data_IF_779934595527
#
_entry.id   IF_779934595527
#
_cell.length_a   1.000
_cell.length_b   1.000
_cell.length_c   1.000
_cell.angle_alpha   90.00
_cell.angle_beta   90.00
_cell.angle_gamma   90.00
#
_symmetry.space_group_name_H-M   'P 1'
#
loop_
_entity.id
_entity.type
_entity.pdbx_description
1 polymer ?
#
# COMPACT_ATOMS: atom_id res chain seq x y z
N UNK A 1 -34.07 19.51 9.41
CA UNK A 1 -32.81 18.70 8.67
C UNK A 1 -32.43 18.10 10.10
N UNK A 2 -32.44 16.61 9.83
CA UNK A 2 -31.73 15.81 11.20
C UNK A 2 -30.12 15.95 10.77
N UNK A 3 -29.64 16.65 11.64
CA UNK A 3 -28.33 17.12 11.61
C UNK A 3 -27.18 15.76 11.99
N UNK A 4 -27.49 15.02 13.08
CA UNK A 4 -27.05 14.25 13.55
C UNK A 4 -27.32 12.91 12.80
N UNK A 5 -28.14 12.74 11.63
CA UNK A 5 -28.11 11.62 10.74
C UNK A 5 -27.50 11.88 9.52
N UNK A 6 -27.43 13.46 9.83
CA UNK A 6 -26.41 13.90 8.19
C UNK A 6 -25.13 13.40 8.93
N UNK A 7 -24.38 14.09 10.12
CA UNK A 7 -23.10 13.71 10.60
C UNK A 7 -22.73 12.04 10.25
N UNK A 8 -23.70 11.44 10.59
CA UNK A 8 -23.25 9.96 10.53
C UNK A 8 -23.22 9.57 9.56
N UNK A 9 -23.74 10.18 8.40
CA UNK A 9 -24.09 9.22 7.04
C UNK A 9 -22.24 10.06 6.66
N UNK A 10 -22.14 11.21 6.88
CA UNK A 10 -20.68 12.00 6.50
C UNK A 10 -19.76 10.98 7.14
N UNK A 11 -19.90 10.60 8.31
CA UNK A 11 -18.67 10.06 8.92
C UNK A 11 -18.50 8.45 8.66
N UNK A 12 -19.63 8.24 8.09
CA UNK A 12 -19.62 6.57 7.93
C UNK A 12 -19.08 6.60 6.41
N UNK A 13 -19.42 7.43 5.69
CA UNK A 13 -18.68 7.62 3.83
C UNK A 13 -17.08 7.93 4.75
N UNK A 14 -16.87 8.68 5.73
CA UNK A 14 -15.85 9.03 5.84
C UNK A 14 -14.71 7.57 6.30
N UNK A 15 -15.58 7.10 7.16
CA UNK A 15 -14.68 5.56 8.25
C UNK A 15 -14.48 4.84 6.78
N UNK A 16 -15.36 4.49 5.89
CA UNK A 16 -14.91 3.66 4.75
C UNK A 16 -14.04 4.15 3.91
N UNK A 17 -14.03 4.96 3.47
CA UNK A 17 -12.72 5.78 3.13
C UNK A 17 -11.16 5.80 3.86
N UNK A 18 -11.58 5.61 5.03
CA UNK A 18 -10.13 5.62 5.44
C UNK A 18 -9.84 3.85 5.70
N UNK A 19 -10.81 2.65 5.93
CA UNK A 19 -10.56 1.44 5.68
C UNK A 19 -10.60 0.87 4.73
N UNK A 20 -10.52 2.12 3.11
CA UNK A 20 -10.02 1.13 1.83
C UNK A 20 -9.17 1.72 1.65
N UNK A 21 -8.60 2.33 2.17
CA UNK A 21 -6.66 2.96 2.15
C UNK A 21 -6.49 4.56 1.85
N UNK A 22 -7.81 5.01 1.95
CA UNK A 22 -7.37 6.28 1.58
C UNK A 22 -7.12 7.10 2.36
N UNK A 23 -6.00 8.45 1.78
CA UNK A 23 -5.06 9.52 1.97
C UNK A 23 -6.01 9.79 2.95
N UNK A 24 -5.22 10.68 4.21
CA UNK A 24 -5.95 11.22 5.51
C UNK A 24 -6.44 12.41 4.98
N UNK A 25 -6.25 13.63 4.02
CA UNK A 25 -6.56 14.94 3.49
C UNK A 25 -7.73 14.87 2.39
N UNK A 26 -7.64 13.43 2.13
CA UNK A 26 -8.78 12.52 1.19
C UNK A 26 -10.03 13.15 1.69
N UNK A 27 -9.72 12.25 2.80
CA UNK A 27 -11.13 11.68 3.69
C UNK A 27 -11.43 13.11 4.13
N UNK A 28 -11.05 13.64 5.11
CA UNK A 28 -11.56 15.39 5.13
C UNK A 28 -12.28 16.34 4.26
N UNK A 29 -11.40 16.43 2.88
CA UNK A 29 -11.84 16.94 1.63
C UNK A 29 -13.34 16.53 1.30
N UNK A 30 -13.63 15.11 1.55
CA UNK A 30 -14.77 14.22 0.71
C UNK A 30 -15.46 14.55 2.03
N UNK A 31 -15.53 14.35 3.36
CA UNK A 31 -16.35 14.70 4.33
C UNK A 31 -17.17 16.40 4.35
N UNK A 32 -15.99 17.32 4.21
CA UNK A 32 -15.94 18.41 4.12
C UNK A 32 -17.19 19.40 2.85
N UNK A 33 -16.72 18.56 1.74
CA UNK A 33 -17.56 18.65 0.53
C UNK A 33 -18.89 18.07 0.62
N UNK A 34 -18.99 16.74 1.17
CA UNK A 34 -20.14 16.33 1.18
C UNK A 34 -21.31 17.38 2.55
N UNK A 35 -20.68 17.58 3.46
CA UNK A 35 -21.75 18.40 4.39
C UNK A 35 -21.41 19.96 3.84
N UNK A 36 -20.87 20.42 3.40
CA UNK A 36 -20.65 21.55 2.35
C UNK A 36 -21.59 21.92 1.09
N UNK A 37 -21.75 20.89 0.65
CA UNK A 37 -23.16 20.35 -0.44
C UNK A 37 -24.60 20.33 0.63
N UNK A 38 -24.43 20.15 1.69
CA UNK A 38 -26.15 19.94 2.13
C UNK A 38 -25.88 21.33 3.12
N UNK A 39 -25.15 22.56 2.76
CA UNK A 39 -25.34 23.66 3.55
C UNK A 39 -24.82 24.17 4.34
N UNK A 40 -23.70 23.48 4.99
CA UNK A 40 -23.05 22.87 6.58
C UNK A 40 -21.76 23.94 6.35
N UNK A 41 -21.22 24.58 7.42
CA UNK A 41 -19.80 24.80 7.41
C UNK A 41 -19.16 23.86 8.41
N UNK A 42 -18.56 22.67 7.99
CA UNK A 42 -17.54 21.60 8.67
C UNK A 42 -16.46 22.04 9.25
N UNK A 43 -16.37 21.13 10.38
CA UNK A 43 -14.67 21.01 11.08
C UNK A 43 -14.40 19.55 10.82
N UNK A 44 -13.51 19.02 9.92
CA UNK A 44 -13.19 17.64 9.45
C UNK A 44 -11.81 17.33 10.25
N UNK A 45 -11.30 16.62 11.49
CA UNK A 45 -10.32 16.61 11.88
C UNK A 45 -9.70 14.79 11.86
N UNK A 46 -8.88 14.27 10.81
CA UNK A 46 -9.25 13.01 10.72
C UNK A 46 -7.19 12.58 10.83
N UNK A 47 -7.20 11.48 11.85
CA UNK A 47 -5.89 10.68 12.39
C UNK A 47 -6.40 9.38 11.89
N UNK A 48 -5.21 8.47 11.64
CA UNK A 48 -5.18 7.00 11.09
C UNK A 48 -6.44 5.75 11.94
N UNK A 49 -6.43 6.78 12.77
CA UNK A 49 -7.25 5.85 14.06
C UNK A 49 -9.11 6.75 14.32
N UNK A 50 -8.99 7.48 13.75
CA UNK A 50 -10.35 8.12 14.51
C UNK A 50 -10.13 9.27 13.22
N UNK A 51 -11.94 9.81 13.24
CA UNK A 51 -12.08 10.69 12.68
C UNK A 51 -13.26 11.46 13.45
N UNK A 52 -13.06 13.35 13.33
CA UNK A 52 -13.93 13.61 14.30
C UNK A 52 -14.35 14.54 13.07
N UNK A 53 -15.76 14.96 13.11
CA UNK A 53 -16.46 15.95 12.62
C UNK A 53 -17.20 16.16 13.50
N UNK A 54 -17.08 18.13 13.09
CA UNK A 54 -17.90 18.93 14.06
C UNK A 54 -18.44 20.16 13.18
N UNK A 55 -19.85 20.19 13.39
CA UNK A 55 -21.19 21.10 12.06
C UNK A 55 -20.87 22.53 13.52
N UNK A 56 -21.83 23.66 13.32
CA UNK A 56 -22.43 24.45 13.67
C UNK A 56 -23.82 24.52 13.58
N UNK A 57 -25.31 24.16 13.71
CA UNK A 57 -26.41 24.13 13.47
C UNK A 57 -26.67 25.66 13.06
N UNK A 58 -27.70 25.61 12.25
CA UNK A 58 -28.30 27.34 12.38
C UNK A 58 -28.66 28.24 13.67
N UNK A 59 -28.96 27.03 14.99
CA UNK A 59 -28.98 27.59 16.16
C UNK A 59 -28.15 28.10 16.69
N UNK A 60 -26.68 27.97 16.28
CA UNK A 60 -25.46 28.38 16.94
C UNK A 60 -25.13 27.04 17.46
N UNK A 61 -25.88 26.00 17.95
CA UNK A 61 -25.14 24.75 19.09
C UNK A 61 -23.77 23.89 17.94
N UNK A 62 -23.12 23.69 18.40
CA UNK A 62 -22.01 22.67 17.99
C UNK A 62 -22.55 21.47 17.85
N UNK A 63 -22.35 20.61 16.67
CA UNK A 63 -22.47 19.17 16.93
C UNK A 63 -21.29 18.62 16.62
N UNK A 64 -20.58 17.62 17.61
CA UNK A 64 -19.76 16.77 17.12
C UNK A 64 -19.54 15.59 17.49
N UNK A 65 -19.10 14.62 16.55
CA UNK A 65 -19.22 13.35 16.44
C UNK A 65 -17.83 12.32 16.33
N UNK A 66 -17.58 11.62 16.83
CA UNK A 66 -15.74 10.89 16.46
C UNK A 66 -16.54 9.38 16.88
N UNK A 67 -15.35 9.38 15.43
CA UNK A 67 -15.76 7.33 14.79
C UNK A 67 -14.17 7.43 15.20
N UNK A 68 -14.27 5.85 16.20
CA UNK A 68 -13.00 5.12 15.90
C UNK A 68 -12.67 4.33 14.37
N UNK A 69 -11.66 4.40 14.06
CA UNK A 69 -11.26 3.47 13.00
C UNK A 69 -10.49 1.96 13.24
N UNK A 70 -11.00 1.00 13.21
CA UNK A 70 -10.24 0.18 14.21
C UNK A 70 -9.60 -0.69 13.38
N UNK A 71 -9.47 -0.68 11.73
CA UNK A 71 -8.50 -1.28 10.52
C UNK A 71 -8.24 -0.31 9.28
N UNK A 72 -7.04 -0.55 9.15
CA UNK A 72 -6.86 0.11 7.98
C UNK A 72 -6.14 -1.39 6.43
N UNK A 73 -6.79 -1.28 6.13
CA UNK A 73 -7.04 -1.90 4.71
C UNK A 73 -6.61 -1.38 3.14
N UNK A 74 -6.10 -2.24 2.12
CA UNK A 74 -6.09 -1.65 0.82
C UNK A 74 -6.98 -2.22 0.04
N UNK A 75 -7.85 -1.62 0.19
CA UNK A 75 -9.41 -2.06 -0.92
C UNK A 75 -9.98 -0.99 -2.23
N UNK A 76 -8.83 -1.09 -3.15
CA UNK A 76 -8.89 0.03 -4.41
C UNK A 76 -10.55 0.07 -4.73
N UNK A 77 -11.11 -1.20 -5.47
CA UNK A 77 -12.55 -1.57 -5.58
C UNK A 77 -13.32 -0.42 -4.31
N UNK A 78 -13.25 -0.79 -3.33
CA UNK A 78 -14.23 -0.12 -2.05
C UNK A 78 -13.80 1.34 -2.67
N UNK A 79 -12.51 2.05 -2.30
CA UNK A 79 -12.27 3.27 -2.50
C UNK A 79 -12.73 4.12 -3.92
N UNK A 80 -12.89 3.39 -5.04
CA UNK A 80 -13.45 3.72 -6.29
C UNK A 80 -14.93 4.06 -5.88
N UNK A 81 -15.40 3.79 -5.29
CA UNK A 81 -17.00 3.53 -5.03
C UNK A 81 -17.07 4.18 -4.15
N UNK A 82 -16.50 4.25 -2.93
CA UNK A 82 -16.67 5.14 -2.08
C UNK A 82 -16.68 6.49 -2.66
N UNK A 83 -15.37 7.20 -3.53
CA UNK A 83 -15.20 8.43 -4.13
C UNK A 83 -16.36 8.51 -4.79
N UNK A 84 -16.77 7.49 -5.76
CA UNK A 84 -18.14 7.34 -7.13
C UNK A 84 -19.47 8.11 -5.63
N UNK A 85 -19.78 7.31 -5.12
CA UNK A 85 -20.90 7.76 -3.97
C UNK A 85 -21.09 9.18 -3.71
N UNK A 86 -19.37 9.66 -2.93
CA UNK A 86 -19.42 10.87 -2.37
C UNK A 86 -19.57 12.13 -3.84
N UNK A 87 -19.13 11.86 -4.71
CA UNK A 87 -19.68 12.31 -6.04
C UNK A 87 -20.84 13.22 -6.24
N UNK A 88 -21.64 11.90 -6.34
CA UNK A 88 -23.01 11.23 -6.90
C UNK A 88 -24.03 11.94 -5.43
N UNK A 89 -23.61 11.84 -3.87
CA UNK A 89 -24.21 12.54 -2.99
C UNK A 89 -24.19 14.18 -3.00
N UNK A 90 -22.97 14.52 -3.43
CA UNK A 90 -22.40 15.87 -3.50
C UNK A 90 -23.40 16.72 -4.67
N UNK A 91 -23.47 16.38 -5.92
CA UNK A 91 -24.32 16.52 -6.83
C UNK A 91 -25.63 16.46 -6.95
N UNK A 92 -26.11 15.50 -6.05
CA UNK A 92 -27.56 15.34 -6.11
C UNK A 92 -28.47 15.72 -4.31
N UNK A 93 -27.78 16.00 -3.86
CA UNK A 93 -27.77 15.93 -2.22
C UNK A 93 -29.63 14.98 -1.87
N UNK A 94 -29.19 13.78 -1.84
CA UNK A 94 -30.39 13.37 -1.56
C UNK A 94 -30.77 13.48 -0.22
N UNK A 95 -32.16 13.37 0.10
CA UNK A 95 -32.71 12.92 1.54
C UNK A 95 -31.58 12.60 2.35
N UNK A 96 -31.40 12.76 3.55
CA UNK A 96 -30.56 11.66 4.37
C UNK A 96 -30.69 10.61 4.38
N UNK A 97 -31.91 10.25 4.83
CA UNK A 97 -32.70 8.32 5.13
C UNK A 97 -31.50 7.75 3.43
N UNK A 98 -32.21 8.34 2.65
CA UNK A 98 -31.75 7.80 0.92
C UNK A 98 -30.48 7.72 0.69
N UNK A 99 -29.67 8.88 1.18
CA UNK A 99 -28.41 8.63 1.59
C UNK A 99 -27.87 8.02 2.17
N UNK A 100 -27.66 8.02 3.05
CA UNK A 100 -27.57 6.87 4.43
C UNK A 100 -27.86 5.37 3.83
N UNK A 101 -29.03 4.97 3.28
CA UNK A 101 -29.00 3.37 2.27
C UNK A 101 -28.03 3.51 1.41
N UNK A 102 -27.87 4.46 0.34
CA UNK A 102 -26.76 4.27 -0.62
C UNK A 102 -25.18 3.77 0.15
N UNK A 103 -24.78 4.55 1.11
CA UNK A 103 -23.87 4.76 2.20
C UNK A 103 -23.30 2.46 2.61
N UNK A 104 -24.65 2.38 3.44
CA UNK A 104 -25.00 1.24 3.67
C UNK A 104 -24.92 0.15 2.58
N UNK A 105 -25.41 0.28 1.54
CA UNK A 105 -25.31 -0.67 0.53
C UNK A 105 -23.98 -0.93 -0.56
N UNK A 106 -22.64 0.40 -0.17
CA UNK A 106 -21.61 0.06 -0.50
C UNK A 106 -21.10 -1.44 -0.49
N UNK A 107 -21.43 -1.76 1.04
CA UNK A 107 -21.35 -3.01 1.45
C UNK A 107 -21.52 -4.51 1.03
N UNK A 108 -22.68 -4.25 0.67
CA UNK A 108 -23.88 -5.30 0.32
C UNK A 108 -23.63 -5.41 -1.36
N UNK A 109 -23.11 -4.90 -1.98
CA UNK A 109 -22.68 -4.59 -3.67
C UNK A 109 -21.73 -4.70 -4.44
N UNK A 110 -20.18 -4.71 -3.41
CA UNK A 110 -18.46 -5.08 -3.05
C UNK A 110 -18.51 -6.00 -4.57
N UNK A 111 -17.92 -5.68 -5.77
CA UNK A 111 -16.95 -7.09 -6.15
C UNK A 111 -15.89 -6.68 -5.29
N UNK A 112 -15.83 -7.89 -4.15
CA UNK A 112 -15.01 -8.92 -3.72
C UNK A 112 -14.51 -10.44 -4.75
N UNK A 113 -12.78 -10.20 -4.86
CA UNK A 113 -12.56 -11.60 -5.23
C UNK A 113 -12.92 -12.55 -4.36
N UNK A 114 -13.00 -13.94 -4.92
CA UNK A 114 -13.27 -14.75 -4.30
C UNK A 114 -11.69 -15.20 -3.50
N UNK A 115 -11.80 -15.80 -2.37
CA UNK A 115 -10.85 -16.22 -1.71
C UNK A 115 -9.72 -17.07 -2.76
N UNK A 116 -10.18 -18.00 -3.88
CA UNK A 116 -9.68 -18.22 -4.74
C UNK A 116 -8.54 -17.60 -5.46
N UNK A 117 -9.50 -16.66 -5.89
CA UNK A 117 -8.54 -15.37 -6.79
C UNK A 117 -7.76 -14.77 -6.02
N UNK A 118 -7.87 -14.18 -4.87
CA UNK A 118 -6.60 -14.05 -4.02
C UNK A 118 -5.46 -14.51 -3.97
N UNK A 119 -5.83 -15.67 -3.43
CA UNK A 119 -4.76 -16.70 -3.51
C UNK A 119 -3.81 -16.84 -4.74
N UNK A 120 -4.81 -17.07 -5.70
CA UNK A 120 -3.45 -16.30 -7.23
C UNK A 120 -2.88 -15.10 -7.19
N UNK A 121 -3.32 -13.91 -6.96
CA UNK A 121 -2.48 -12.90 -6.50
C UNK A 121 -1.20 -13.47 -5.48
N UNK A 122 -1.82 -14.18 -4.09
CA UNK A 122 -0.74 -14.47 -3.19
C UNK A 122 0.13 -15.05 -3.94
N UNK A 123 -0.11 -16.12 -5.04
CA UNK A 123 0.85 -16.91 -5.46
C UNK A 123 1.78 -15.89 -6.24
N UNK A 124 1.30 -15.12 -7.72
CA UNK A 124 1.87 -14.76 -8.24
C UNK A 124 2.77 -13.75 -8.35
N UNK A 125 2.66 -12.60 -7.02
CA UNK A 125 3.17 -11.55 -6.79
C UNK A 125 4.61 -12.07 -6.44
N UNK A 126 4.60 -13.02 -5.52
CA UNK A 126 6.09 -13.64 -4.47
C UNK A 126 6.53 -14.40 -5.65
N UNK A 127 6.24 -15.08 -6.96
CA UNK A 127 6.98 -15.89 -7.99
C UNK A 127 7.43 -14.18 -8.74
N UNK A 128 7.27 -13.67 -8.96
CA UNK A 128 7.53 -12.36 -10.32
C UNK A 128 8.34 -11.35 -9.05
N UNK A 129 8.27 -11.32 -8.10
CA UNK A 129 9.23 -10.88 -7.05
C UNK A 129 10.34 -11.70 -6.67
N UNK A 130 9.93 -12.95 -6.81
CA UNK A 130 11.52 -13.43 -6.54
C UNK A 130 12.28 -13.56 -8.18
N UNK A 131 11.87 -13.63 -9.26
CA UNK A 131 12.67 -13.28 -10.78
C UNK A 131 13.27 -11.77 -10.33
N UNK A 132 12.41 -10.83 -10.37
CA UNK A 132 12.61 -9.45 -9.96
C UNK A 132 14.09 -9.30 -9.17
N UNK A 133 14.09 -9.93 -7.72
CA UNK A 133 15.14 -10.34 -6.83
C UNK A 133 16.57 -10.45 -7.59
N UNK A 134 16.22 -11.32 -8.99
CA UNK A 134 17.95 -12.04 -9.86
C UNK A 134 17.57 -13.73 -9.19
N UNK A 135 16.22 -14.11 -8.38
CA UNK A 135 16.43 -15.42 -8.63
C UNK A 135 15.53 -16.21 -9.70
N UNK A 136 16.47 -17.66 -9.34
CA UNK A 136 15.75 -18.37 -10.58
C UNK A 136 14.78 -19.27 -11.24
N UNK A 137 14.21 -19.83 -11.89
CA UNK A 137 13.26 -19.99 -12.04
C UNK A 137 12.30 -21.01 -11.00
N UNK A 138 13.83 -21.67 -10.58
CA UNK A 138 13.05 -22.75 -9.16
C UNK A 138 12.70 -21.67 -7.99
N UNK A 139 13.94 -20.68 -7.25
CA UNK A 139 13.20 -19.86 -6.75
C UNK A 139 12.05 -18.96 -6.78
N UNK A 140 11.37 -19.00 -8.04
CA UNK A 140 10.18 -18.47 -8.53
C UNK A 140 8.63 -19.44 -7.71
N UNK A 141 9.31 -20.88 -8.60
CA UNK A 141 8.34 -21.28 -7.74
C UNK A 141 8.10 -21.59 -6.63
N UNK A 142 9.06 -21.99 -5.55
CA UNK A 142 9.35 -22.12 -4.64
C UNK A 142 8.85 -20.80 -3.68
N UNK A 143 9.13 -19.01 -4.56
CA UNK A 143 8.49 -17.98 -3.74
C UNK A 143 6.90 -18.37 -4.05
N UNK A 144 6.73 -18.69 -4.61
CA UNK A 144 4.67 -19.04 -5.33
C UNK A 144 4.39 -20.28 -4.39
N UNK A 145 5.04 -21.18 -3.70
CA UNK A 145 4.58 -21.86 -2.80
C UNK A 145 4.38 -21.16 -1.66
N UNK A 146 5.72 -20.74 -0.80
CA UNK A 146 5.75 -19.95 0.07
C UNK A 146 4.56 -18.86 -0.04
N UNK A 147 4.57 -18.28 -0.67
CA UNK A 147 3.30 -16.80 -1.23
C UNK A 147 1.98 -18.02 -0.95
N UNK A 148 1.77 -19.13 -1.55
CA UNK A 148 -0.02 -19.66 -0.92
C UNK A 148 0.07 -20.29 0.06
N UNK A 149 0.96 -20.60 0.73
CA UNK A 149 1.07 -20.76 2.11
C UNK A 149 0.81 -19.32 3.20
N UNK A 150 1.22 -18.29 3.13
CA UNK A 150 0.99 -17.13 3.58
C UNK A 150 0.00 -16.65 3.17
N UNK A 151 -0.66 -16.57 1.98
CA UNK A 151 -2.16 -16.13 1.33
C UNK A 151 -2.85 -17.22 2.06
N UNK A 152 -3.03 -18.24 2.25
CA UNK A 152 -3.84 -18.96 3.12
C UNK A 152 -3.77 -18.73 4.69
N UNK A 153 -2.67 -18.26 5.66
CA UNK A 153 -3.01 -18.04 6.70
C UNK A 153 -3.50 -16.37 6.74
N UNK A 154 -2.88 -15.54 5.80
CA UNK A 154 -3.49 -14.26 6.14
C UNK A 154 -5.70 -14.44 5.86
N UNK A 155 -5.84 -15.53 4.56
CA UNK A 155 -7.21 -15.65 4.43
C UNK A 155 -8.36 -16.27 5.06
N UNK A 156 -7.35 -17.60 5.80
CA UNK A 156 -7.86 -18.47 6.57
C UNK A 156 -7.58 -18.60 8.14
N UNK A 157 -6.59 -18.28 7.99
CA UNK A 157 -5.97 -18.12 9.83
C UNK A 157 -6.57 -16.80 10.63
N UNK A 158 -7.33 -16.08 10.74
CA UNK A 158 -7.55 -15.02 11.17
C UNK A 158 -8.13 -15.70 12.91
N UNK A 159 -8.91 -16.93 12.25
CA UNK A 159 -9.65 -17.19 13.53
C UNK A 159 -8.25 -17.67 14.53
N UNK A 160 -7.15 -18.13 14.46
CA UNK A 160 -6.32 -19.00 14.99
C UNK A 160 -5.49 -18.26 15.35
N UNK A 161 -4.88 -17.21 14.94
CA UNK A 161 -3.89 -16.15 14.56
C UNK A 161 -4.29 -14.92 15.61
N UNK A 162 -5.79 -14.58 16.00
CA UNK A 162 -6.00 -13.47 16.59
C UNK A 162 -6.41 -12.33 15.04
N UNK A 163 -6.70 -11.08 16.40
CA UNK A 163 -6.89 -9.59 15.95
C UNK A 163 -5.46 -8.79 15.68
N UNK A 164 -4.63 -9.01 16.45
CA UNK A 164 -3.31 -8.32 16.66
C UNK A 164 -2.21 -8.40 15.32
N UNK A 165 -2.87 -6.83 14.85
CA UNK A 165 -1.62 -6.80 13.46
C UNK A 165 0.16 -7.66 13.48
N UNK A 166 0.34 -7.21 14.86
CA UNK A 166 1.70 -7.06 15.05
C UNK A 166 2.19 -8.59 15.07
N UNK A 167 1.08 -9.47 16.11
CA UNK A 167 1.55 -11.01 16.06
C UNK A 167 0.99 -11.58 15.00
N UNK A 168 0.10 -11.54 14.24
CA UNK A 168 -0.38 -11.93 12.82
C UNK A 168 0.58 -11.78 11.83
N UNK A 169 1.59 -10.65 11.91
CA UNK A 169 2.89 -10.14 11.19
C UNK A 169 3.87 -11.30 11.53
N UNK A 170 4.08 -11.68 12.37
CA UNK A 170 5.34 -12.28 13.14
C UNK A 170 5.03 -13.62 12.65
N UNK A 171 3.50 -14.39 12.68
CA UNK A 171 3.69 -15.91 12.29
C UNK A 171 3.75 -16.21 11.08
N UNK A 172 3.09 -14.98 10.13
CA UNK A 172 3.15 -14.97 8.80
C UNK A 172 4.11 -15.13 7.97
N UNK A 173 5.40 -14.23 8.63
CA UNK A 173 7.15 -13.93 8.19
C UNK A 173 7.43 -15.65 8.48
N UNK A 174 7.24 -16.00 10.40
CA UNK A 174 7.95 -17.15 9.95
C UNK A 174 7.27 -18.18 9.37
N UNK A 175 5.97 -18.35 9.01
CA UNK A 175 5.65 -19.40 7.97
C UNK A 175 6.30 -19.02 6.67
N UNK A 176 6.73 -17.81 6.13
CA UNK A 176 7.07 -17.60 4.55
C UNK A 176 8.70 -17.97 4.69
N UNK A 177 9.34 -17.59 5.96
CA UNK A 177 10.59 -18.25 6.09
C UNK A 177 11.15 -19.62 6.57
N UNK A 178 9.94 -20.19 7.44
CA UNK A 178 10.28 -21.80 7.11
C UNK A 178 9.93 -22.58 6.15
N UNK A 179 8.89 -22.61 5.24
CA UNK A 179 8.48 -23.05 4.27
C UNK A 179 9.97 -22.41 2.99
N UNK A 180 10.13 -21.36 2.68
CA UNK A 180 11.30 -21.06 1.99
C UNK A 180 12.70 -21.62 2.18
N UNK A 181 12.65 -21.68 3.76
CA UNK A 181 13.75 -22.66 4.57
C UNK A 181 13.83 -24.76 3.74
N UNK A 182 12.43 -24.98 3.92
CA UNK A 182 12.19 -26.50 3.96
C UNK A 182 12.41 -26.77 2.42
N UNK A 183 11.72 -25.66 1.78
CA UNK A 183 11.92 -25.97 -0.06
C UNK A 183 13.44 -25.92 -0.82
N UNK A 184 14.36 -24.93 0.15
CA UNK A 184 15.48 -24.65 -0.20
C UNK A 184 16.89 -26.27 0.36
N UNK A 185 16.33 -26.40 1.31
CA UNK A 185 16.77 -27.89 1.91
C UNK A 185 16.31 -29.32 1.67
N UNK A 186 15.43 -29.05 1.09
CA UNK A 186 14.38 -30.10 -0.53
C UNK A 186 15.27 -30.03 -1.73
N UNK A 187 16.04 -29.45 -1.91
CA UNK A 187 16.76 -29.09 -3.16
C UNK A 187 15.62 -28.59 -4.22
N UNK A 188 14.31 -28.21 -4.16
CA UNK A 188 13.71 -27.59 -4.52
C UNK A 188 14.17 -26.18 -5.19
N UNK A 189 14.48 -25.28 -4.10
CA UNK A 189 15.32 -23.92 -4.45
C UNK A 189 16.50 -24.00 -4.37
N UNK A 190 17.33 -22.64 -4.62
CA UNK A 190 18.55 -22.72 -4.85
C UNK A 190 18.80 -21.07 -3.78
N UNK A 191 18.62 -20.39 -3.68
CA UNK A 191 18.33 -18.95 -2.98
C UNK A 191 17.17 -18.70 -1.92
N UNK A 192 17.80 -18.99 -0.40
CA UNK A 192 16.62 -19.16 0.61
C UNK A 192 16.46 -17.58 0.83
N UNK A 193 17.54 -16.65 0.49
CA UNK A 193 17.21 -14.89 0.70
C UNK A 193 16.38 -14.55 -0.24
N UNK A 194 16.08 -14.59 -1.72
CA UNK A 194 15.47 -14.30 -2.54
C UNK A 194 14.28 -14.62 -2.70
N UNK A 195 13.94 -15.91 -2.36
CA UNK A 195 12.86 -16.74 -2.02
C UNK A 195 11.96 -15.92 -0.97
N UNK A 196 12.29 -15.85 0.55
CA UNK A 196 11.77 -14.98 1.66
C UNK A 196 11.43 -13.68 1.01
N UNK A 197 12.70 -12.31 0.90
CA UNK A 197 11.98 -11.42 0.40
C UNK A 197 11.33 -11.24 -0.93
N UNK A 198 11.27 -11.56 -1.57
CA UNK A 198 10.27 -12.16 -2.94
C UNK A 198 8.73 -11.98 -2.27
N UNK A 199 8.85 -13.14 -1.24
CA UNK A 199 7.71 -13.90 -0.41
C UNK A 199 6.79 -12.32 0.27
N UNK A 200 8.36 -12.27 0.99
CA UNK A 200 7.99 -10.95 2.22
C UNK A 200 7.46 -9.70 1.55
N UNK A 201 7.94 -8.93 0.23
CA UNK A 201 6.90 -7.70 -0.38
C UNK A 201 5.37 -7.82 -0.30
N UNK A 202 4.79 -8.86 0.48
CA UNK A 202 3.32 -9.26 0.26
C UNK A 202 2.67 -8.29 2.13
N UNK A 203 4.22 -8.80 2.50
CA UNK A 203 4.11 -7.86 4.05
C UNK A 203 4.52 -6.99 4.46
N UNK A 204 5.67 -6.52 3.96
CA UNK A 204 6.78 -5.65 3.89
C UNK A 204 5.39 -4.24 3.85
N UNK A 205 5.64 -3.43 4.51
CA UNK A 205 4.91 -1.75 4.87
C UNK A 205 5.53 -0.98 4.09
N UNK A 206 6.12 -1.16 3.07
CA UNK A 206 6.71 0.14 1.81
C UNK A 206 6.21 1.02 1.62
N UNK A 207 5.00 0.65 1.27
CA UNK A 207 3.98 1.68 0.74
C UNK A 207 3.58 2.19 2.16
N UNK A 208 2.79 1.73 2.86
CA UNK A 208 2.92 2.56 4.16
C UNK A 208 4.17 3.69 5.07
N UNK A 209 5.43 3.62 4.59
CA UNK A 209 6.37 3.90 4.89
C UNK A 209 6.35 5.08 3.66
N UNK A 210 6.53 4.90 2.66
CA UNK A 210 6.43 6.06 0.98
C UNK A 210 4.39 6.84 1.65
N UNK A 211 3.92 6.07 1.89
CA UNK A 211 2.84 7.27 2.39
C UNK A 211 2.75 7.89 3.63
N UNK A 212 3.39 7.62 4.69
CA UNK A 212 3.71 8.55 5.84
C UNK A 212 4.98 9.30 5.74
N UNK A 213 5.98 9.15 4.75
CA UNK A 213 6.85 10.15 4.12
C UNK A 213 5.91 11.62 3.41
N UNK A 214 4.26 10.95 2.71
CA UNK A 214 3.79 11.83 1.46
C UNK A 214 3.19 12.64 2.93
N UNK A 215 2.59 12.18 3.54
CA UNK A 215 1.69 12.90 4.99
C UNK A 215 2.51 13.86 5.64
N UNK A 216 3.67 13.30 5.91
CA UNK A 216 4.88 14.41 6.71
C UNK A 216 4.82 15.77 5.58
N UNK A 217 5.24 15.65 4.22
CA UNK A 217 5.48 16.44 3.42
C UNK A 217 4.50 17.58 3.21
N UNK A 218 3.21 16.80 3.01
CA UNK A 218 1.90 17.70 3.32
C UNK A 218 1.76 18.18 4.13
N UNK A 219 2.38 18.27 5.38
CA UNK A 219 2.14 19.14 6.54
C UNK A 219 1.25 18.12 7.46
N UNK A 220 0.87 16.89 7.49
CA UNK A 220 -0.14 16.33 8.37
C UNK A 220 0.82 15.24 9.54
N UNK A 221 2.21 15.74 10.12
CA UNK A 221 2.78 15.19 10.82
C UNK A 221 2.70 14.60 11.85
N UNK A 222 1.17 14.52 12.39
CA UNK A 222 0.65 13.41 13.09
C UNK A 222 0.27 12.17 12.23
N UNK A 223 -0.16 12.37 11.34
CA UNK A 223 -0.61 11.35 10.91
C UNK A 223 0.29 10.28 10.01
N UNK A 224 1.29 11.25 9.54
CA UNK A 224 2.90 10.75 9.43
C UNK A 224 3.83 9.97 10.51
N UNK A 225 3.85 10.58 11.27
CA UNK A 225 4.43 9.91 12.44
C UNK A 225 3.82 8.54 12.97
N UNK A 226 2.58 8.44 13.65
CA UNK A 226 1.37 7.60 13.55
C UNK A 226 1.43 6.32 12.33
N UNK A 227 1.84 6.40 11.18
CA UNK A 227 1.98 5.64 9.99
C UNK A 227 3.76 5.17 9.86
N UNK A 228 4.56 5.79 10.03
CA UNK A 228 5.97 5.89 10.31
C UNK A 228 6.28 4.66 11.42
N UNK A 229 5.55 5.06 12.83
CA UNK A 229 5.55 4.08 14.08
C UNK A 229 4.61 2.84 13.56
N UNK A 230 3.93 2.62 13.02
CA UNK A 230 2.84 1.12 12.84
C UNK A 230 3.88 1.13 11.85
N UNK A 231 4.51 1.83 10.89
CA UNK A 231 5.57 0.92 9.39
C UNK A 231 6.92 0.24 10.33
N UNK A 232 7.30 0.47 11.77
CA UNK A 232 8.16 0.29 12.02
C UNK A 232 8.08 -1.10 12.73
N UNK A 233 6.87 -1.03 13.94
CA UNK A 233 6.72 -2.02 14.34
C UNK A 233 6.34 -3.11 13.23
N UNK A 234 5.17 -3.09 12.08
CA UNK A 234 5.60 -3.85 11.01
C UNK A 234 6.57 -4.55 10.46
N UNK A 235 8.37 -3.69 10.59
CA UNK A 235 8.86 -4.20 10.21
C UNK A 235 9.79 -5.23 11.52
N UNK A 236 9.80 -4.50 12.18
CA UNK A 236 10.36 -5.47 13.49
C UNK A 236 9.56 -6.98 14.07
N UNK A 237 8.64 -6.89 13.45
CA UNK A 237 7.34 -8.32 13.64
C UNK A 237 7.99 -8.99 12.64
N UNK A 238 8.02 -8.88 11.00
CA UNK A 238 8.88 -9.61 10.05
C UNK A 238 10.33 -9.44 10.23
N UNK A 239 11.57 -9.11 10.89
CA UNK A 239 12.44 -9.50 11.53
C UNK A 239 12.47 -10.37 12.76
N UNK A 240 11.68 -10.76 13.33
CA UNK A 240 11.59 -11.39 14.48
C UNK A 240 11.06 -12.56 14.25
N UNK A 241 9.90 -12.80 13.13
CA UNK A 241 9.41 -13.66 12.13
C UNK A 241 10.36 -14.70 11.63
N UNK A 242 10.97 -13.92 10.96
CA UNK A 242 12.25 -14.80 10.02
C UNK A 242 13.30 -14.72 10.68
N UNK A 243 13.70 -14.49 12.18
CA UNK A 243 14.56 -14.40 12.52
C UNK A 243 15.55 -15.71 12.92
N UNK A 244 14.97 -16.87 13.26
CA UNK A 244 14.88 -18.36 13.65
C UNK A 244 14.95 -19.28 12.09
N UNK A 245 14.07 -18.79 11.21
CA UNK A 245 14.57 -19.77 10.45
C UNK A 245 15.91 -19.54 9.52
N UNK A 246 16.05 -18.02 9.39
CA UNK A 246 17.20 -17.91 8.90
C UNK A 246 18.57 -18.15 9.65
N UNK A 247 18.70 -18.13 10.60
CA UNK A 247 19.85 -18.57 11.82
C UNK A 247 19.83 -19.78 11.32
N UNK A 248 18.92 -20.48 11.44
CA UNK A 248 19.23 -21.69 11.00
C UNK A 248 19.52 -22.22 9.55
N UNK A 249 18.87 -21.56 8.66
CA UNK A 249 18.95 -21.61 7.56
C UNK A 249 20.96 -21.27 7.07
N UNK A 250 21.29 -20.26 7.96
CA UNK A 250 22.89 -19.72 8.22
C UNK A 250 23.72 -21.11 8.28
N UNK A 251 23.13 -21.66 9.40
CA UNK A 251 23.77 -22.97 9.54
C UNK A 251 23.88 -24.29 9.28
N UNK A 252 23.10 -24.62 8.07
CA UNK A 252 22.76 -25.41 7.37
C UNK A 252 23.16 -25.99 5.89
N UNK A 253 23.25 -24.07 5.51
CA UNK A 253 23.80 -23.91 4.17
C UNK A 253 24.81 -23.55 3.94
N UNK A 254 25.84 -23.93 3.18
CA UNK A 254 27.11 -23.25 3.04
C UNK A 254 27.33 -22.18 2.07
N UNK A 255 26.31 -22.18 1.02
CA UNK A 255 26.17 -20.49 0.48
C UNK A 255 25.17 -19.72 0.65
N UNK A 256 25.46 -19.33 1.96
CA UNK A 256 24.42 -18.25 2.44
C UNK A 256 24.83 -17.28 2.02
N UNK A 257 24.02 -15.79 0.81
CA UNK A 257 23.88 -15.08 0.13
C UNK A 257 23.28 -14.00 0.88
N UNK A 258 23.81 -12.75 1.40
CA UNK A 258 23.28 -12.09 2.66
C UNK A 258 22.93 -10.98 1.88
N UNK A 259 23.29 -10.90 -0.03
CA UNK A 259 22.72 -9.04 -0.39
C UNK A 259 21.87 -9.78 -1.72
N UNK A 260 20.44 -9.26 -1.22
CA UNK A 260 19.26 -9.33 -2.01
C UNK A 260 19.17 -7.77 -3.17
N UNK A 261 19.84 -7.66 -4.19
CA UNK A 261 19.83 -6.47 -4.98
C UNK A 261 18.28 -6.59 -6.46
N UNK A 262 17.74 -5.90 -6.76
CA UNK A 262 16.87 -5.98 -7.49
C UNK A 262 17.49 -6.21 -8.76
N UNK A 263 17.04 -6.68 -9.94
CA UNK A 263 17.91 -6.77 -11.46
C UNK A 263 17.97 -5.37 -11.72
N UNK A 264 19.24 -5.23 -12.41
CA UNK A 264 19.56 -4.42 -13.37
C UNK A 264 19.10 -4.76 -14.94
N UNK A 265 18.90 -5.65 -15.25
CA UNK A 265 18.42 -6.11 -16.51
C UNK A 265 17.23 -5.52 -17.01
N UNK A 266 16.93 -5.20 -18.11
CA UNK A 266 15.59 -4.92 -18.56
C UNK A 266 14.48 -5.91 -18.67
N UNK A 267 14.88 -6.98 -18.72
CA UNK A 267 14.30 -7.92 -18.48
C UNK A 267 13.15 -8.05 -17.19
N UNK A 268 13.86 -7.37 -15.85
CA UNK A 268 12.89 -6.75 -14.36
C UNK A 268 12.17 -6.14 -14.79
N UNK A 269 12.04 -5.44 -16.34
CA UNK A 269 10.17 -4.50 -16.51
C UNK A 269 9.62 -5.17 -16.54
N UNK A 270 9.10 -6.78 -17.54
CA UNK A 270 8.77 -7.04 -17.29
C UNK A 270 7.77 -8.49 -16.24
N UNK A 271 9.53 -8.90 -15.58
CA UNK A 271 8.72 -9.42 -13.82
C UNK A 271 8.30 -8.05 -12.68
N UNK A 272 8.16 -6.88 -13.00
CA UNK A 272 7.38 -5.74 -12.00
C UNK A 272 6.36 -5.76 -12.74
N UNK A 273 6.16 -6.07 -14.20
CA UNK A 273 5.05 -5.68 -14.73
C UNK A 273 3.69 -6.98 -14.08
N UNK A 274 4.34 -8.10 -14.24
CA UNK A 274 3.42 -9.65 -13.70
C UNK A 274 3.25 -9.49 -11.95
N UNK A 275 4.56 -8.91 -11.23
CA UNK A 275 4.68 -8.92 -9.42
C UNK A 275 3.35 -7.69 -9.00
N UNK A 276 3.55 -6.91 -10.46
CA UNK A 276 2.03 -5.63 -9.96
C UNK A 276 0.71 -6.16 -10.28
N UNK A 277 0.60 -6.61 -11.86
CA UNK A 277 -0.77 -7.37 -12.18
C UNK A 277 -1.19 -8.63 -10.59
N UNK A 278 -0.27 -9.54 -10.30
CA UNK A 278 -0.41 -10.18 -8.48
C UNK A 278 -1.13 -9.71 -7.51
N UNK A 279 -0.29 -8.18 -7.74
CA UNK A 279 -0.86 -7.40 -6.10
C UNK A 279 -1.84 -6.48 -6.39
N UNK A 280 -2.36 -5.81 -7.73
CA UNK A 280 -3.19 -5.90 -8.30
C UNK A 280 -4.63 -6.49 -7.89
N UNK A 281 -4.47 -8.13 -7.77
CA UNK A 281 -5.80 -8.52 -7.39
C UNK A 281 -5.49 -8.88 -5.98
N UNK A 282 -4.34 -8.64 -5.11
CA UNK A 282 -4.30 -8.60 -3.58
C UNK A 282 -5.08 -7.45 -3.15
N UNK A 283 -5.41 -6.57 -4.02
CA UNK A 283 -5.77 -4.99 -3.52
C UNK A 283 -7.21 -4.56 -4.20
N UNK A 284 -7.50 -6.23 -4.68
CA UNK A 284 -8.91 -5.55 -5.40
C UNK A 284 -9.02 -5.02 -6.32
N UNK A 285 -8.45 -4.75 -7.04
CA UNK A 285 -8.47 -3.48 -8.50
C UNK A 285 -9.12 -4.67 -9.64
N UNK A 286 -10.41 -4.32 -9.93
CA UNK A 286 -10.99 -5.22 -10.97
C UNK A 286 -10.49 -4.22 -11.86
N UNK A 287 -11.19 -5.75 -13.64
CA UNK A 287 -10.55 -5.31 -14.60
C UNK A 287 -9.43 -5.02 -15.38
N UNK A 288 -9.63 -3.74 -16.45
CA UNK A 288 -8.55 -3.09 -16.87
C UNK A 288 -7.68 -2.64 -15.99
N UNK A 289 -8.20 -2.13 -14.72
CA UNK A 289 -7.06 -1.41 -13.79
C UNK A 289 -5.97 -1.90 -13.21
N UNK A 290 -6.09 -3.54 -13.31
CA UNK A 290 -4.76 -4.22 -13.26
C UNK A 290 -3.77 -4.20 -14.14
N UNK A 291 -4.28 -4.15 -15.40
CA UNK A 291 -2.91 -3.92 -16.34
C UNK A 291 -2.55 -2.82 -16.66
N UNK A 292 -3.35 -1.65 -16.18
CA UNK A 292 -2.71 -0.14 -16.40
C UNK A 292 -1.69 -0.20 -14.90
N UNK A 293 -1.63 -0.78 -13.98
CA UNK A 293 -0.96 -0.79 -12.58
C UNK A 293 0.13 -1.96 -13.21
N UNK A 294 0.34 -2.92 -13.80
CA UNK A 294 1.10 -3.30 -14.44
C UNK A 294 1.86 -2.63 -15.10
N UNK A 295 1.77 -1.99 -16.17
CA UNK A 295 2.72 -1.04 -17.38
C UNK A 295 3.04 0.05 -16.46
N UNK A 296 2.46 0.48 -15.41
CA UNK A 296 2.66 1.86 -14.40
C UNK A 296 4.48 1.41 -13.99
N UNK A 297 4.11 0.16 -12.76
CA UNK A 297 5.42 -0.40 -12.78
C UNK A 297 6.62 -0.72 -13.55
N UNK A 298 5.98 -1.16 -14.88
CA UNK A 298 7.07 -1.44 -15.93
C UNK A 298 7.80 -0.58 -16.29
N UNK A 299 7.02 0.68 -16.57
CA UNK A 299 7.14 2.23 -17.13
C UNK A 299 8.22 2.89 -15.94
N UNK A 300 8.37 3.23 -14.71
CA UNK A 300 8.51 3.58 -13.40
C UNK A 300 9.86 2.61 -13.03
N UNK A 301 10.20 1.43 -13.37
CA UNK A 301 11.51 0.84 -13.38
C UNK A 301 11.90 0.60 -14.45
N UNK A 302 11.60 1.01 -15.44
CA UNK A 302 11.98 1.38 -16.78
C UNK A 302 12.87 2.48 -16.72
N UNK A 303 12.69 3.57 -15.91
CA UNK A 303 12.93 5.23 -16.08
C UNK A 303 13.90 4.85 -14.82
N UNK A 304 13.74 4.13 -14.19
CA UNK A 304 14.98 3.84 -13.47
C UNK A 304 16.01 3.54 -13.85
N UNK A 305 16.17 1.89 -14.43
CA UNK A 305 17.33 1.74 -14.90
C UNK A 305 18.12 2.66 -16.15
N UNK A 306 16.65 3.58 -16.98
CA UNK A 306 18.01 4.41 -17.49
C UNK A 306 18.52 5.32 -16.74
N UNK A 307 17.75 5.97 -15.41
CA UNK A 307 18.23 7.24 -14.95
C UNK A 307 19.58 6.43 -14.03
N UNK A 308 20.05 5.36 -13.25
CA UNK A 308 20.32 4.79 -12.71
C UNK A 308 22.04 5.08 -13.49
N UNK A 309 21.96 4.47 -14.61
CA UNK A 309 23.24 4.31 -15.67
C UNK A 309 24.23 5.84 -16.06
N UNK A 310 23.18 6.98 -15.85
CA UNK A 310 23.78 8.28 -16.36
C UNK A 310 23.89 9.21 -14.51
N UNK A 311 23.14 8.52 -13.86
CA UNK A 311 23.38 9.26 -12.04
C UNK A 311 24.34 9.08 -11.39
N UNK A 312 23.98 7.31 -11.41
CA UNK A 312 24.89 6.60 -10.87
C UNK A 312 24.54 6.67 -9.00
N UNK A 313 23.21 7.70 -8.99
CA UNK A 313 22.27 7.51 -7.74
C UNK A 313 21.38 6.77 -7.54
N UNK A 314 20.68 6.04 -7.04
CA UNK A 314 19.50 5.28 -6.54
C UNK A 314 18.79 5.96 -6.22
N UNK A 315 19.20 6.80 -5.15
CA UNK A 315 17.73 7.81 -4.78
C UNK A 315 17.70 8.93 -5.90
N UNK A 316 18.13 9.32 -6.24
CA UNK A 316 17.85 10.32 -7.53
C UNK A 316 17.08 9.28 -8.38
N UNK A 317 17.48 8.32 -9.19
CA UNK A 317 16.86 7.72 -10.04
C UNK A 317 15.24 7.37 -9.63
N UNK A 318 15.43 6.73 -7.94
CA UNK A 318 14.04 6.43 -7.56
C UNK A 318 13.05 8.00 -7.58
N UNK A 319 13.28 8.89 -7.45
CA UNK A 319 12.79 10.29 -7.70
C UNK A 319 12.12 10.53 -8.86
N UNK A 320 12.67 10.31 -10.50
CA UNK A 320 12.64 10.31 -11.64
C UNK A 320 11.89 9.55 -11.84
N UNK A 321 11.94 8.26 -11.35
CA UNK A 321 10.97 7.08 -11.18
C UNK A 321 9.56 6.99 -10.91
N UNK A 322 9.73 8.02 -9.64
CA UNK A 322 8.21 7.91 -9.01
C UNK A 322 7.49 9.34 -9.66
N UNK A 323 8.23 9.98 -10.50
CA UNK A 323 7.56 11.14 -11.43
C UNK A 323 7.30 10.90 -12.49
N UNK A 324 7.69 9.84 -13.14
CA UNK A 324 6.65 8.75 -14.59
C UNK A 324 5.83 8.38 -14.03
N UNK A 325 6.23 7.57 -12.59
CA UNK A 325 4.23 7.00 -11.88
C UNK A 325 3.49 7.80 -11.74
N UNK A 326 3.67 8.86 -11.27
CA UNK A 326 3.05 9.92 -10.82
C UNK A 326 2.14 10.35 -12.12
N UNK A 327 2.97 10.93 -13.22
CA UNK A 327 2.34 11.36 -14.37
C UNK A 327 1.39 10.42 -15.30
N UNK A 328 2.18 9.20 -15.49
CA UNK A 328 1.42 8.00 -15.58
C UNK A 328 0.04 7.75 -14.93
N UNK A 329 0.02 7.77 -13.92
CA UNK A 329 -1.16 7.52 -13.00
C UNK A 329 -1.98 8.52 -12.77
N UNK A 330 -1.65 9.99 -12.94
CA UNK A 330 -2.98 11.03 -13.48
C UNK A 330 -3.38 10.94 -14.77
N UNK A 331 -3.09 10.85 -15.73
CA UNK A 331 -3.27 10.66 -16.90
C UNK A 331 -4.65 9.50 -16.77
N UNK A 332 -4.00 8.26 -16.38
CA UNK A 332 -4.95 7.21 -16.04
C UNK A 332 -6.18 7.47 -15.70
N UNK A 333 -5.90 8.39 -14.07
CA UNK A 333 -7.32 8.30 -13.50
C UNK A 333 -7.74 8.91 -13.82
N UNK A 334 -7.73 10.27 -15.09
CA UNK A 334 -8.77 11.05 -15.79
C UNK A 334 -9.14 10.27 -16.59
N UNK A 335 -8.58 9.74 -17.70
CA UNK A 335 -8.94 9.05 -18.83
C UNK A 335 -10.25 7.62 -17.90
N UNK A 336 -9.62 7.32 -16.82
CA UNK A 336 -10.84 5.88 -16.26
C UNK A 336 -11.76 6.51 -15.19
N UNK A 337 -11.46 8.22 -15.07
CA UNK A 337 -12.10 8.76 -13.84
C UNK A 337 -12.44 7.88 -12.37
N UNK A 338 -11.13 7.44 -12.25
CA UNK A 338 -10.91 6.82 -11.07
C UNK A 338 -9.99 7.80 -9.99
N UNK A 339 -9.58 7.28 -8.43
CA UNK A 339 -9.07 8.09 -7.72
C UNK A 339 -7.07 7.58 -8.18
N UNK A 340 -6.65 8.75 -8.44
CA UNK A 340 -4.89 8.60 -8.68
C UNK A 340 -4.57 7.68 -7.91
N UNK A 341 -4.61 7.27 -6.35
CA UNK A 341 -3.78 6.86 -5.44
C UNK A 341 -3.93 5.04 -5.50
N UNK A 342 -5.05 4.62 -6.06
CA UNK A 342 -4.92 2.96 -6.20
C UNK A 342 -4.17 2.48 -7.86
N UNK A 343 -3.84 3.46 -8.92
CA UNK A 343 -2.61 3.00 -9.37
C UNK A 343 -1.63 3.39 -9.22
N UNK A 344 -1.19 4.29 -8.70
CA UNK A 344 0.31 5.35 -8.23
C UNK A 344 0.65 4.20 -7.07
N UNK A 345 -0.17 3.51 -5.89
CA UNK A 345 0.31 2.84 -4.82
C UNK A 345 0.49 1.36 -5.58
N UNK A 346 0.27 0.54 -6.26
CA UNK A 346 0.68 -0.20 -6.93
C UNK A 346 1.95 -0.09 -8.17
N UNK A 347 1.51 0.24 -8.86
CA UNK A 347 2.60 0.82 -9.75
C UNK A 347 4.45 1.08 -9.55
N UNK A 348 3.71 1.96 -7.83
CA UNK A 348 5.35 2.20 -6.82
C UNK A 348 5.82 0.65 -6.35
N UNK A 349 5.09 -0.33 -5.93
CA UNK A 349 5.54 -1.50 -5.41
C UNK A 349 7.19 -2.01 -5.53
N UNK A 350 7.39 -1.67 -6.96
CA UNK A 350 8.55 -2.66 -7.34
C UNK A 350 10.15 -1.20 -6.82
N UNK A 351 9.77 -0.06 -6.68
CA UNK A 351 10.65 0.91 -5.89
C UNK A 351 10.57 0.88 -4.72
N UNK A 352 9.06 0.44 -4.09
CA UNK A 352 9.48 0.99 -2.64
C UNK A 352 10.36 -0.08 -1.95
N UNK A 353 10.96 0.63 -1.01
CA UNK A 353 12.32 0.12 -0.27
C UNK A 353 11.82 -0.73 1.22
N UNK A 354 11.16 -2.24 0.46
CA UNK A 354 10.66 -2.94 1.29
C UNK A 354 11.89 -3.81 1.81
N UNK A 355 12.54 -3.86 0.99
CA UNK A 355 14.05 -4.63 1.16
C UNK A 355 14.80 -4.19 2.16
N UNK A 356 15.25 -2.64 2.04
CA UNK A 356 15.84 -2.16 2.57
C UNK A 356 15.34 -2.29 4.27
N UNK A 357 13.60 -2.32 4.61
CA UNK A 357 13.16 -1.65 5.71
C UNK A 357 13.67 -3.33 6.64
N UNK A 358 13.40 -4.67 5.53
CA UNK A 358 13.58 -5.74 6.35
C UNK A 358 15.55 -6.12 6.51
N UNK A 359 16.07 -5.68 5.83
CA UNK A 359 17.52 -5.61 5.91
C UNK A 359 18.07 -4.74 7.08
N UNK A 360 17.19 -3.41 7.68
CA UNK A 360 17.22 -2.51 8.80
C UNK A 360 17.58 -3.38 9.60
N UNK A 361 15.92 -3.76 10.06
CA UNK A 361 15.26 -4.96 11.23
C UNK A 361 16.61 -5.62 11.23
N UNK A 362 17.03 -6.90 10.46
CA UNK A 362 17.82 -7.86 10.42
C UNK A 362 19.15 -7.33 10.99
N UNK A 363 19.73 -5.98 10.54
CA UNK A 363 20.98 -5.70 11.19
C UNK A 363 20.37 -4.94 12.55
N UNK A 364 19.47 -5.00 13.14
CA UNK A 364 19.40 -4.48 14.13
C UNK A 364 19.56 -5.74 15.14
N UNK A 365 18.40 -6.84 14.84
CA UNK A 365 18.94 -8.05 15.25
C UNK A 365 20.40 -8.65 15.66
N UNK A 366 20.69 -8.30 14.73
CA UNK A 366 22.00 -9.12 14.43
C UNK A 366 23.04 -8.46 15.50
N UNK A 367 22.72 -6.91 15.47
CA UNK A 367 23.87 -6.28 16.57
C UNK A 367 24.41 -5.26 16.11
N UNK A 368 24.53 -5.22 14.41
CA UNK A 368 25.33 -4.45 14.06
C UNK A 368 24.40 -2.81 13.64
N UNK A 369 24.95 -2.00 14.34
CA UNK A 369 24.17 -0.99 15.00
C UNK A 369 24.60 -0.27 13.29
N UNK A 370 26.11 -0.58 13.00
CA UNK A 370 26.46 0.59 11.99
C UNK A 370 25.95 0.43 10.33
N UNK A 371 25.57 -0.82 10.31
CA UNK A 371 24.90 -1.47 8.85
C UNK A 371 23.47 -0.84 9.23
N UNK A 372 22.82 -1.10 10.67
CA UNK A 372 21.54 -0.69 11.06
C UNK A 372 20.62 0.59 10.31
N UNK A 373 21.70 1.75 10.76
CA UNK A 373 21.68 2.75 10.86
C UNK A 373 21.62 3.39 9.17
N UNK A 374 23.35 2.75 8.74
CA UNK A 374 23.22 2.80 7.61
C UNK A 374 22.27 2.82 6.04
N UNK A 375 21.57 1.36 6.80
CA UNK A 375 20.33 0.81 6.13
C UNK A 375 19.02 1.61 6.07
N UNK A 376 18.77 2.05 7.42
CA UNK A 376 17.68 2.48 7.72
C UNK A 376 17.43 4.15 7.09
N UNK A 377 18.75 5.20 7.03
CA UNK A 377 18.51 6.05 6.72
C UNK A 377 18.63 6.12 5.10
N UNK A 378 19.45 5.39 4.53
CA UNK A 378 19.24 5.39 2.59
C UNK A 378 17.44 4.96 2.49
N UNK A 379 17.38 3.81 3.39
CA UNK A 379 16.01 3.76 3.25
C UNK A 379 14.93 4.83 3.57
N UNK A 380 14.80 5.23 4.49
CA UNK A 380 14.14 6.63 4.64
C UNK A 380 14.59 7.31 3.49
N UNK A 381 15.71 7.91 3.06
CA UNK A 381 15.99 9.00 1.86
C UNK A 381 15.38 8.28 1.03
N UNK A 382 15.43 6.99 0.67
CA UNK A 382 14.83 6.16 -0.55
C UNK A 382 12.97 6.81 -0.72
N UNK A 383 12.09 6.31 0.17
CA UNK A 383 11.30 6.46 0.45
C UNK A 383 10.49 8.29 0.29
N UNK A 384 11.18 9.34 0.91
CA UNK A 384 11.58 10.27 0.68
C UNK A 384 11.44 10.67 -0.65
N UNK A 385 12.48 10.32 -1.64
CA UNK A 385 12.76 10.64 -3.16
C UNK A 385 11.34 10.20 -3.72
N UNK A 386 11.21 8.85 -3.25
CA UNK A 386 9.51 8.46 -4.36
C UNK A 386 8.51 9.20 -3.98
N UNK A 387 7.99 9.68 -2.11
CA UNK A 387 7.34 10.64 -2.07
C UNK A 387 6.96 12.06 -2.58
N UNK A 388 8.54 12.36 -2.92
CA UNK A 388 8.76 14.25 -3.49
C UNK A 388 8.13 14.14 -4.44
N UNK A 389 9.05 12.96 -5.39
CA UNK A 389 9.00 12.64 -7.20
C UNK A 389 7.01 12.66 -7.27
N UNK A 390 6.16 11.83 -6.40
CA UNK A 390 4.51 11.56 -6.85
C UNK A 390 4.04 13.06 -6.80
N UNK A 391 4.21 13.45 -5.31
CA UNK A 391 3.97 14.55 -5.07
C UNK A 391 3.91 16.13 -5.88
N UNK A 392 5.44 16.17 -6.41
CA UNK A 392 5.46 17.07 -7.39
C UNK A 392 4.84 16.83 -8.36
N UNK A 393 4.95 15.81 -9.74
CA UNK A 393 3.67 15.85 -10.44
C UNK A 393 2.13 16.17 -10.56
N UNK A 394 1.77 15.22 -9.25
CA UNK A 394 0.51 15.32 -8.69
C UNK A 394 -0.03 17.03 -8.57
N UNK A 395 1.18 17.55 -7.54
CA UNK A 395 0.68 19.25 -7.34
C UNK A 395 0.71 19.98 -8.59
N UNK A 396 1.91 19.54 -9.73
CA UNK A 396 2.26 20.78 -10.92
C UNK A 396 0.78 20.28 -11.75
N UNK A 397 0.59 19.04 -12.21
CA UNK A 397 -0.74 19.07 -13.07
C UNK A 397 -1.97 18.82 -12.28
N UNK A 398 -2.35 19.24 -10.98
CA UNK A 398 -2.80 20.15 -10.49
C UNK A 398 -3.49 21.49 -10.85
N UNK A 399 -2.66 22.02 -10.97
CA UNK A 399 -2.35 23.65 -10.91
C UNK A 399 -2.06 24.16 -12.18
N UNK A 400 -1.17 23.00 -13.16
CA UNK A 400 -1.35 24.09 -14.21
C UNK A 400 -2.55 23.16 -15.84
N UNK A 401 -2.77 22.06 -15.18
CA UNK A 401 -3.41 21.45 -16.00
C UNK A 401 -5.11 22.12 -15.50
N UNK A 402 -5.93 23.16 -16.17
CA UNK A 402 -7.07 23.91 -15.87
C UNK A 402 -7.94 22.68 -15.91
N UNK A 403 -8.52 22.46 -14.67
CA UNK A 403 -9.66 21.51 -14.50
C UNK A 403 -10.67 21.48 -15.44
N UNK A 404 -10.24 20.50 -16.53
CA UNK A 404 -10.73 19.43 -16.91
C UNK A 404 -11.94 18.65 -15.79
N UNK A 405 -13.35 19.86 -16.20
CA UNK A 405 -14.28 19.24 -14.85
C UNK A 405 -14.73 17.94 -15.07
N UNK A 406 -13.48 17.45 -14.08
CA UNK A 406 -14.04 15.93 -13.27
C UNK A 406 -14.97 15.60 -12.11
N UNK A 407 -15.31 17.42 -11.87
CA UNK A 407 -16.83 17.48 -10.95
C UNK A 407 -17.95 18.00 -11.90
N UNK A 408 -17.93 18.13 -12.85
CA UNK A 408 -19.29 17.93 -13.70
C UNK A 408 -19.89 16.78 -13.49
#
# INVERSE_FOLDING_TARGET
>A
MDYHKLLNMAAELGRRLMASGAEIYRVEESVNRLLTANGLEPQVFTIPACLIVSINTPEGQPITQMYRIPAHGTDIELLERCNALCRRLCRETPPVEEAMRLVEDLDKHGREFSPWTLLLGYIAAPAFFALFFCGTLRDSLCAAIAGLAVGVCLLFGQRLIGSNSFFRTVVCSCVISLVSLLLVLAGLGEHLEIITIGTLMVLVPGMALTNAMREIMASDLISGLLRTTETLLIAAAIALGTALPLLIGQRLLSDFQTQTAASLSPLSCLWAFFACVGFGLVFNIHGRGILICGFGASLGWMVYLLSIGWTHSDVFSAFLAAMSIGAYSEVMARIRRCPVTGYLQVALLPLVPGAGIYNAMRYCISGDSQMFISTLLHTIGFAAALSVGAMLVTSVLRTWLPRFHLWK
#
